data_IF_631190694153
#
_entry.id   IF_631190694153
#
_cell.length_a   1.000
_cell.length_b   1.000
_cell.length_c   1.000
_cell.angle_alpha   90.00
_cell.angle_beta   90.00
_cell.angle_gamma   90.00
#
_symmetry.space_group_name_H-M   'P 1'
#
loop_
_entity.id
_entity.type
_entity.pdbx_description
1 polymer ?
#
# COMPACT_ATOMS: atom_id res chain seq x y z
N UNK A 1 3.33 -41.34 8.50
CA UNK A 1 2.26 -41.99 7.53
C UNK A 1 1.13 -41.80 8.26
N UNK A 2 0.34 -41.54 9.26
CA UNK A 2 -0.59 -41.27 9.93
C UNK A 2 -1.70 -40.56 9.39
N UNK A 3 -0.39 -39.08 9.65
CA UNK A 3 -0.77 -37.73 8.67
C UNK A 3 -1.37 -37.32 7.39
N UNK A 4 -0.43 -38.57 6.15
CA UNK A 4 -1.04 -38.18 4.79
C UNK A 4 -1.91 -39.51 4.66
N UNK A 5 -2.76 -40.23 5.66
CA UNK A 5 -3.91 -40.71 5.65
C UNK A 5 -5.23 -40.24 5.40
N UNK A 6 -5.38 -39.02 6.20
CA UNK A 6 -6.15 -37.84 5.77
C UNK A 6 -6.62 -37.32 4.04
N UNK A 7 -5.00 -37.20 3.68
CA UNK A 7 -4.94 -36.65 1.98
C UNK A 7 -5.41 -38.26 0.89
N UNK A 8 -4.89 -39.02 1.46
CA UNK A 8 -5.16 -40.01 0.43
C UNK A 8 -6.46 -40.46 0.59
N UNK A 9 -7.16 -40.59 1.79
CA UNK A 9 -8.64 -41.02 1.76
C UNK A 9 -9.79 -39.76 1.46
N UNK A 10 -9.56 -38.80 1.07
CA UNK A 10 -9.35 -37.41 0.29
C UNK A 10 -9.42 -37.75 -1.32
N UNK A 11 -8.27 -37.98 -1.48
CA UNK A 11 -7.67 -38.36 -3.16
C UNK A 11 -6.84 -39.23 -3.03
N UNK A 12 -7.57 -40.90 -3.42
CA UNK A 12 -6.25 -41.79 -3.26
C UNK A 12 -5.57 -41.78 -4.92
N UNK A 13 -6.29 -41.44 -5.80
CA UNK A 13 -5.63 -41.58 -7.25
C UNK A 13 -4.77 -40.19 -6.98
N UNK A 14 -4.71 -39.45 -6.10
CA UNK A 14 -3.53 -37.90 -5.84
C UNK A 14 -2.30 -38.82 -5.38
N UNK A 15 -2.43 -40.01 -4.96
CA UNK A 15 -1.26 -40.95 -4.61
C UNK A 15 -0.37 -41.49 -5.62
N UNK A 16 -1.26 -41.80 -6.62
CA UNK A 16 -0.65 -42.23 -8.06
C UNK A 16 0.03 -41.19 -8.95
N UNK A 17 -0.42 -40.33 -8.32
CA UNK A 17 -0.03 -39.03 -9.82
C UNK A 17 0.96 -38.67 -9.27
N UNK A 18 1.67 -38.68 -7.46
CA UNK A 18 3.03 -38.18 -7.04
C UNK A 18 3.74 -39.18 -6.66
N UNK A 19 3.18 -40.44 -6.31
CA UNK A 19 4.48 -41.77 -6.37
C UNK A 19 3.92 -42.40 -7.55
N UNK A 20 5.44 -42.97 -7.95
CA UNK A 20 5.24 -44.28 -9.03
C UNK A 20 5.61 -45.55 -7.91
N UNK A 21 4.75 -46.33 -7.70
CA UNK A 21 5.47 -48.21 -7.06
C UNK A 21 6.45 -48.37 -8.07
N UNK A 22 7.81 -48.81 -7.57
CA UNK A 22 8.24 -49.84 -8.06
C UNK A 22 8.97 -50.83 -7.47
N UNK A 23 8.48 -51.17 -6.75
CA UNK A 23 8.25 -52.26 -6.12
C UNK A 23 7.37 -52.54 -4.69
N UNK A 24 6.11 -53.41 -4.97
CA UNK A 24 4.95 -53.41 -4.05
C UNK A 24 5.52 -54.44 -3.18
N UNK A 25 6.77 -55.88 -3.24
CA UNK A 25 6.75 -56.50 -2.28
C UNK A 25 7.45 -55.69 -1.07
N UNK A 26 8.09 -54.86 -1.25
CA UNK A 26 8.84 -53.48 0.16
C UNK A 26 8.67 -52.51 0.08
N UNK A 27 7.40 -52.07 -0.51
CA UNK A 27 6.60 -51.16 -0.71
C UNK A 27 7.55 -49.38 -1.30
N UNK A 28 7.96 -50.26 -2.15
CA UNK A 28 9.47 -48.88 -2.99
C UNK A 28 8.75 -47.84 -3.80
N UNK A 29 8.66 -46.38 -3.63
CA UNK A 29 8.18 -45.41 -4.39
C UNK A 29 9.13 -44.31 -4.73
N UNK A 30 9.15 -44.15 -5.83
CA UNK A 30 9.60 -42.80 -6.38
C UNK A 30 8.85 -41.42 -6.99
N UNK A 31 9.22 -40.46 -6.90
CA UNK A 31 8.48 -39.48 -7.25
C UNK A 31 8.19 -39.67 -8.91
N UNK A 32 6.79 -39.24 -9.25
CA UNK A 32 6.48 -39.50 -10.44
C UNK A 32 6.22 -37.74 -11.35
N UNK A 33 6.46 -36.90 -10.25
CA UNK A 33 6.35 -35.69 -10.72
C UNK A 33 7.95 -34.91 -9.94
N UNK A 34 8.32 -33.74 -10.45
CA UNK A 34 8.84 -32.71 -10.18
C UNK A 34 9.02 -32.46 -8.58
N UNK A 35 9.65 -32.35 -7.61
CA UNK A 35 9.29 -31.93 -6.65
C UNK A 35 8.53 -30.57 -6.29
N UNK A 36 9.04 -29.52 -6.49
CA UNK A 36 8.87 -28.29 -7.25
C UNK A 36 7.23 -28.16 -7.31
N UNK A 37 6.42 -29.19 -8.16
CA UNK A 37 5.46 -29.38 -8.31
C UNK A 37 4.12 -29.91 -7.92
N UNK A 38 4.75 -30.73 -6.56
CA UNK A 38 3.86 -31.27 -5.52
C UNK A 38 2.83 -30.71 -5.24
N UNK A 39 2.92 -29.10 -4.52
CA UNK A 39 2.45 -28.14 -3.76
C UNK A 39 1.16 -27.89 -4.83
N UNK A 40 1.35 -27.22 -5.58
CA UNK A 40 0.48 -27.41 -6.65
C UNK A 40 -0.62 -28.74 -7.36
N UNK A 41 -0.13 -29.45 -7.40
CA UNK A 41 -1.25 -30.79 -7.72
C UNK A 41 -1.97 -31.28 -6.58
N UNK A 42 -1.17 -31.46 -5.27
CA UNK A 42 -2.16 -31.19 -4.37
C UNK A 42 -3.20 -29.84 -4.02
N UNK A 43 -2.71 -28.77 -4.73
CA UNK A 43 -3.72 -27.53 -4.39
C UNK A 43 -4.57 -27.39 -5.49
N UNK A 44 -4.55 -28.12 -6.47
CA UNK A 44 -5.35 -28.35 -7.80
C UNK A 44 -6.21 -29.26 -7.64
N UNK A 45 -5.58 -30.64 -7.00
CA UNK A 45 -6.83 -31.73 -6.67
C UNK A 45 -7.82 -31.70 -6.81
N UNK A 46 -9.01 -32.12 -7.78
CA UNK A 46 -10.23 -32.12 -8.07
C UNK A 46 -11.33 -31.98 -6.16
N UNK A 47 -10.72 -33.53 -5.65
CA UNK A 47 -11.43 -33.85 -4.72
C UNK A 47 -11.27 -33.15 -3.76
N UNK A 48 -9.21 -32.85 -3.28
CA UNK A 48 -9.29 -31.62 -2.46
C UNK A 48 -9.64 -29.96 -2.36
N UNK A 49 -10.12 -29.70 -3.68
CA UNK A 49 -10.97 -28.28 -3.76
C UNK A 49 -12.55 -28.60 -3.31
N UNK A 50 -12.89 -29.60 -3.75
CA UNK A 50 -14.25 -30.26 -3.31
C UNK A 50 -14.42 -30.17 -1.85
N UNK A 51 -13.45 -30.85 -1.22
CA UNK A 51 -13.54 -31.29 0.40
C UNK A 51 -13.40 -29.77 1.23
N UNK A 52 -12.75 -28.86 0.55
CA UNK A 52 -12.25 -27.37 1.18
C UNK A 52 -13.94 -26.60 1.15
N UNK A 53 -14.04 -26.91 -0.21
CA UNK A 53 -15.45 -25.91 -0.39
C UNK A 53 -16.69 -26.46 0.27
N UNK A 54 -16.63 -27.78 0.84
CA UNK A 54 -17.37 -28.60 1.67
C UNK A 54 -17.53 -27.88 3.08
N UNK A 55 -16.10 -27.59 3.62
CA UNK A 55 -15.40 -27.36 4.42
C UNK A 55 -15.72 -25.87 4.83
N UNK A 56 -15.12 -25.31 4.27
CA UNK A 56 -15.68 -24.07 4.44
C UNK A 56 -16.63 -23.46 4.13
N UNK A 57 -17.83 -23.18 3.23
CA UNK A 57 -19.23 -23.17 2.69
C UNK A 57 -20.29 -24.08 3.06
N UNK A 58 -20.25 -25.30 3.16
CA UNK A 58 -21.37 -25.88 3.41
C UNK A 58 -21.27 -26.15 4.87
N UNK A 59 -20.40 -27.08 5.70
CA UNK A 59 -20.19 -27.18 7.05
C UNK A 59 -20.42 -26.00 7.84
N UNK A 60 -19.55 -25.09 7.26
CA UNK A 60 -19.56 -23.74 8.32
C UNK A 60 -20.69 -23.05 8.31
N UNK A 61 -21.42 -22.75 7.06
CA UNK A 61 -22.86 -22.09 6.35
C UNK A 61 -23.76 -22.77 6.89
N UNK A 62 -23.93 -24.23 7.57
CA UNK A 62 -25.23 -24.52 8.25
C UNK A 62 -24.66 -23.86 10.13
N UNK A 63 -23.61 -23.99 10.31
CA UNK A 63 -22.87 -23.91 11.95
C UNK A 63 -23.21 -22.61 11.98
N UNK A 64 -23.19 -21.64 11.53
CA UNK A 64 -23.03 -20.22 11.14
C UNK A 64 -24.85 -19.59 11.40
N UNK A 65 -25.77 -20.78 10.76
CA UNK A 65 -27.35 -20.04 10.41
C UNK A 65 -27.66 -20.90 11.62
N UNK A 66 -26.97 -22.01 12.40
CA UNK A 66 -27.49 -22.62 13.56
C UNK A 66 -27.13 -21.84 14.84
N UNK A 67 -25.97 -20.74 14.76
CA UNK A 67 -25.77 -19.93 16.03
C UNK A 67 -26.64 -18.70 15.67
N UNK A 68 -27.12 -18.24 14.27
CA UNK A 68 -27.71 -17.23 14.19
C UNK A 68 -28.45 -16.28 15.09
N UNK A 69 -29.25 -16.95 15.55
CA UNK A 69 -30.50 -16.83 16.50
C UNK A 69 -29.86 -16.37 18.16
N UNK A 70 -29.03 -17.36 18.34
CA UNK A 70 -28.05 -17.34 20.10
C UNK A 70 -27.59 -15.25 19.44
N UNK A 71 -26.49 -15.54 18.70
CA UNK A 71 -25.58 -14.35 18.77
C UNK A 71 -26.35 -13.05 18.58
N UNK A 72 -27.41 -13.18 17.72
CA UNK A 72 -28.57 -11.80 17.53
C UNK A 72 -29.39 -11.56 18.38
N UNK A 73 -29.47 -12.35 19.15
CA UNK A 73 -30.28 -12.29 20.46
C UNK A 73 -29.56 -12.33 22.23
N UNK A 74 -28.70 -11.14 21.70
CA UNK A 74 -27.42 -10.82 22.99
C UNK A 74 -28.61 -10.19 23.65
N UNK A 75 -28.59 -9.92 25.01
CA UNK A 75 -29.67 -9.19 25.81
C UNK A 75 -28.44 -8.95 26.91
N UNK A 76 -28.87 -8.45 27.87
CA UNK A 76 -29.03 -7.88 28.78
C UNK A 76 -28.62 -9.23 30.24
N UNK A 77 -29.10 -9.89 29.85
CA UNK A 77 -29.40 -11.02 30.75
C UNK A 77 -28.43 -12.44 30.22
N UNK A 78 -27.62 -12.38 28.79
CA UNK A 78 -26.90 -12.98 28.43
C UNK A 78 -25.78 -13.57 29.30
N UNK A 79 -25.52 -14.98 29.37
CA UNK A 79 -24.24 -15.37 30.35
C UNK A 79 -22.61 -14.83 28.82
N UNK A 80 -21.65 -14.73 28.66
CA UNK A 80 -21.09 -14.84 27.51
C UNK A 80 -20.27 -15.92 27.62
N UNK A 81 -19.73 -16.68 28.97
CA UNK A 81 -19.61 -18.28 29.39
C UNK A 81 -20.22 -18.81 28.60
N UNK A 82 -21.88 -19.17 28.75
CA UNK A 82 -22.39 -19.85 28.53
C UNK A 82 -22.68 -19.91 27.17
N UNK A 83 -22.31 -18.43 26.07
CA UNK A 83 -23.11 -18.33 24.65
C UNK A 83 -21.92 -19.11 24.31
N UNK A 84 -20.50 -18.69 24.94
CA UNK A 84 -19.48 -19.71 23.81
C UNK A 84 -19.20 -21.10 23.93
N UNK A 85 -19.58 -21.15 25.41
CA UNK A 85 -19.48 -22.90 25.29
C UNK A 85 -20.12 -23.20 24.66
N UNK A 86 -21.61 -22.79 24.38
CA UNK A 86 -22.84 -23.22 23.29
C UNK A 86 -22.13 -23.39 22.11
N UNK A 87 -22.05 -22.24 21.85
CA UNK A 87 -21.37 -22.21 20.16
C UNK A 87 -20.42 -22.98 19.37
N UNK A 88 -19.15 -22.81 20.54
CA UNK A 88 -18.09 -23.66 20.30
C UNK A 88 -18.33 -25.37 20.36
N UNK A 89 -19.28 -25.44 21.07
CA UNK A 89 -19.38 -26.84 20.95
C UNK A 89 -20.73 -27.42 19.95
N UNK A 90 -21.29 -26.65 19.48
CA UNK A 90 -22.14 -26.63 17.74
C UNK A 90 -20.79 -26.71 17.19
N UNK A 91 -19.77 -26.03 16.94
CA UNK A 91 -18.89 -25.94 15.98
C UNK A 91 -17.99 -27.46 16.20
N UNK A 92 -18.17 -27.87 16.96
CA UNK A 92 -17.11 -29.32 17.34
C UNK A 92 -17.91 -30.02 16.59
N UNK A 93 -19.48 -29.90 16.77
CA UNK A 93 -19.74 -30.99 16.24
C UNK A 93 -20.31 -31.03 14.91
N UNK A 94 -20.44 -29.34 13.87
CA UNK A 94 -20.54 -29.70 13.21
C UNK A 94 -19.51 -29.83 12.19
N UNK A 95 -18.08 -29.79 12.71
CA UNK A 95 -16.73 -30.50 12.23
C UNK A 95 -16.50 -31.74 12.65
N UNK A 96 -17.46 -32.53 13.34
CA UNK A 96 -16.94 -33.94 13.14
C UNK A 96 -16.63 -34.58 11.99
N UNK A 97 -17.86 -34.36 11.14
CA UNK A 97 -17.36 -34.94 9.70
C UNK A 97 -16.40 -34.62 8.80
N UNK A 98 -15.57 -33.75 9.34
CA UNK A 98 -14.95 -33.16 8.12
C UNK A 98 -13.69 -34.00 7.89
N UNK A 99 -13.17 -33.79 6.78
CA UNK A 99 -11.99 -34.71 6.42
C UNK A 99 -10.90 -33.93 6.26
N UNK A 100 -10.48 -32.48 6.09
CA UNK A 100 -9.13 -32.19 5.92
C UNK A 100 -8.85 -30.97 7.41
N UNK A 101 -9.80 -30.54 7.82
CA UNK A 101 -10.17 -30.00 8.98
C UNK A 101 -10.09 -31.10 10.32
N UNK A 102 -8.94 -30.72 11.48
CA UNK A 102 -9.63 -31.28 12.12
C UNK A 102 -10.70 -30.70 13.35
N UNK A 103 -11.56 -31.43 13.84
CA UNK A 103 -12.64 -30.18 14.69
C UNK A 103 -12.09 -29.46 16.20
N UNK A 104 -10.73 -30.09 16.59
CA UNK A 104 -10.24 -28.82 17.30
C UNK A 104 -9.14 -27.79 16.96
N UNK A 105 -9.23 -27.89 15.79
CA UNK A 105 -8.29 -27.05 14.88
C UNK A 105 -9.18 -25.49 14.56
N UNK A 106 -10.31 -25.95 13.95
CA UNK A 106 -11.50 -24.91 14.19
C UNK A 106 -12.07 -24.29 15.38
N UNK A 107 -12.58 -25.13 16.59
CA UNK A 107 -12.30 -24.79 17.44
C UNK A 107 -11.57 -24.03 18.13
N UNK A 108 -10.36 -23.95 17.98
CA UNK A 108 -9.04 -22.96 18.10
C UNK A 108 -9.42 -21.60 17.41
N UNK A 109 -9.99 -21.99 15.99
CA UNK A 109 -10.02 -20.24 15.09
C UNK A 109 -11.17 -19.57 15.86
N UNK A 110 -12.40 -20.28 16.43
CA UNK A 110 -13.29 -19.49 17.08
C UNK A 110 -12.73 -18.84 18.36
N UNK A 111 -11.68 -19.87 19.32
CA UNK A 111 -11.65 -19.21 20.31
C UNK A 111 -10.36 -17.98 20.58
N UNK A 112 -9.64 -18.10 19.59
CA UNK A 112 -8.58 -16.98 18.97
C UNK A 112 -9.28 -15.99 19.24
N UNK A 113 -10.66 -15.95 17.88
CA UNK A 113 -11.04 -14.74 17.65
C UNK A 113 -12.20 -14.18 18.92
N UNK A 114 -12.66 -15.23 19.70
CA UNK A 114 -13.06 -14.81 21.12
C UNK A 114 -12.32 -14.01 22.14
N UNK A 115 -11.30 -14.60 22.68
CA UNK A 115 -10.20 -13.87 23.34
C UNK A 115 -9.99 -12.44 22.62
N UNK A 116 -9.54 -12.60 21.17
CA UNK A 116 -9.17 -11.21 20.69
C UNK A 116 -10.23 -10.29 20.77
N UNK A 117 -11.67 -10.26 20.42
CA UNK A 117 -12.36 -9.38 20.00
C UNK A 117 -13.41 -9.80 20.04
N UNK A 118 -13.93 -10.79 19.79
CA UNK A 118 -15.46 -10.94 19.67
C UNK A 118 -15.79 -11.09 21.46
N UNK A 119 -15.36 -11.80 22.14
CA UNK A 119 -15.89 -11.51 23.41
C UNK A 119 -16.10 -9.75 24.11
N UNK A 120 -15.43 -8.81 23.68
CA UNK A 120 -15.17 -7.98 24.18
C UNK A 120 -16.94 -6.81 23.44
N UNK A 121 -16.91 -7.21 22.37
CA UNK A 121 -18.39 -7.09 21.34
C UNK A 121 -19.40 -7.42 22.25
N UNK A 122 -19.72 -9.06 22.69
CA UNK A 122 -20.39 -9.46 23.13
C UNK A 122 -21.11 -8.61 24.84
N UNK A 123 -19.94 -8.50 25.45
CA UNK A 123 -20.14 -7.21 26.49
C UNK A 123 -20.63 -5.96 26.37
N UNK A 124 -20.10 -5.71 25.65
CA UNK A 124 -20.85 -4.52 25.00
C UNK A 124 -22.14 -4.35 24.57
N UNK A 125 -22.41 -5.35 23.57
CA UNK A 125 -24.10 -5.64 23.28
C UNK A 125 -24.97 -5.61 25.10
N UNK A 126 -24.13 -6.45 26.00
CA UNK A 126 -24.62 -7.17 26.94
C UNK A 126 -24.73 -5.74 27.80
N UNK A 127 -23.72 -5.14 27.66
CA UNK A 127 -24.11 -3.63 28.54
C UNK A 127 -25.32 -2.37 27.96
N UNK A 128 -25.06 -2.27 26.55
CA UNK A 128 -26.07 -1.10 26.16
C UNK A 128 -26.51 -1.48 24.80
N UNK A 129 -26.96 -3.01 24.84
CA UNK A 129 -27.39 -3.13 23.67
C UNK A 129 -26.80 -3.36 22.28
N UNK A 130 -27.75 -3.27 21.45
CA UNK A 130 -27.27 -3.22 19.98
C UNK A 130 -26.61 -2.04 19.67
N UNK A 131 -27.85 -1.18 20.03
CA UNK A 131 -27.68 0.57 19.98
C UNK A 131 -26.30 1.53 20.10
N UNK A 132 -25.70 0.44 20.55
CA UNK A 132 -23.99 0.82 21.08
C UNK A 132 -23.35 0.53 19.52
N UNK A 133 -23.55 -0.02 18.85
CA UNK A 133 -23.20 -0.07 17.40
C UNK A 133 -23.14 1.43 16.55
N UNK A 134 -23.71 2.40 16.95
CA UNK A 134 -23.94 3.68 16.70
C UNK A 134 -22.94 5.10 17.26
N UNK A 135 -22.65 4.19 18.55
CA UNK A 135 -21.50 4.84 19.15
C UNK A 135 -20.03 4.72 18.31
N UNK A 136 -19.14 6.32 18.58
CA UNK A 136 -17.70 6.42 18.04
C UNK A 136 -16.99 6.96 18.92
N UNK A 137 -16.07 6.39 19.05
CA UNK A 137 -14.86 6.44 19.73
C UNK A 137 -13.83 7.59 19.37
N UNK A 138 -13.65 8.89 19.86
CA UNK A 138 -12.52 9.24 19.49
C UNK A 138 -11.34 9.29 19.79
N UNK A 139 -10.27 9.16 18.82
CA UNK A 139 -8.47 9.72 18.71
C UNK A 139 -7.94 10.70 18.65
N UNK A 140 -7.65 11.46 19.78
CA UNK A 140 -7.44 12.74 20.01
C UNK A 140 -5.85 12.96 19.76
N UNK A 141 -5.33 14.51 19.12
CA UNK A 141 -3.95 14.57 19.21
C UNK A 141 -3.16 14.65 20.27
N UNK A 142 -2.05 14.73 21.07
CA UNK A 142 -1.48 14.47 22.56
C UNK A 142 -0.82 16.24 22.62
N UNK A 143 -1.57 16.71 23.94
CA UNK A 143 -0.95 18.20 23.94
C UNK A 143 0.41 18.02 25.11
N UNK A 144 1.31 18.51 25.20
CA UNK A 144 2.18 18.76 26.84
C UNK A 144 1.56 19.71 27.68
N UNK A 145 0.86 19.60 28.61
CA UNK A 145 0.61 19.85 29.59
C UNK A 145 1.27 20.10 31.14
N UNK A 146 1.61 20.69 32.04
CA UNK A 146 1.81 20.65 33.45
C UNK A 146 1.27 20.00 34.55
N UNK A 147 1.23 18.71 35.11
CA UNK A 147 0.53 18.54 36.46
C UNK A 147 0.81 19.23 37.87
N UNK A 148 -0.01 18.59 38.61
CA UNK A 148 -0.68 19.30 39.87
C UNK A 148 1.02 19.69 40.47
N UNK A 149 2.26 19.25 40.27
CA UNK A 149 3.10 18.60 40.99
C UNK A 149 4.55 19.40 39.97
N UNK A 150 4.23 20.52 38.52
CA UNK A 150 4.71 21.25 37.94
C UNK A 150 5.86 19.95 36.59
N UNK A 151 5.43 18.90 36.67
CA UNK A 151 6.09 17.87 35.82
C UNK A 151 5.49 18.01 34.34
N UNK A 152 6.04 17.50 33.67
CA UNK A 152 5.10 17.86 31.91
C UNK A 152 4.63 16.42 31.58
N UNK A 153 3.62 16.90 31.70
CA UNK A 153 2.62 15.37 31.18
C UNK A 153 2.36 15.28 30.23
N UNK A 154 1.60 14.24 29.32
CA UNK A 154 1.37 14.18 28.21
C UNK A 154 -0.17 14.03 28.28
N UNK A 155 -1.13 14.73 27.92
CA UNK A 155 -3.18 14.74 27.84
C UNK A 155 -3.99 14.79 26.49
N UNK A 156 -4.59 14.91 26.31
CA UNK A 156 -5.41 14.56 25.18
C UNK A 156 -5.90 16.24 24.85
N UNK A 157 -5.76 16.97 23.22
CA UNK A 157 -6.18 17.90 22.76
C UNK A 157 -7.56 17.74 22.74
N UNK A 158 -8.96 17.75 23.12
CA UNK A 158 -10.03 17.41 23.07
C UNK A 158 -10.00 18.52 21.47
N UNK A 159 -9.43 19.38 21.22
CA UNK A 159 -9.96 20.21 20.16
C UNK A 159 -9.39 20.12 18.86
N UNK A 160 -8.69 18.45 19.21
CA UNK A 160 -7.92 18.09 17.75
C UNK A 160 -7.94 16.70 17.80
N UNK A 161 -9.24 16.54 16.63
CA UNK A 161 -9.42 15.14 16.34
C UNK A 161 -8.23 14.33 15.70
N UNK A 162 -7.73 13.60 16.09
CA UNK A 162 -6.71 12.67 15.01
C UNK A 162 -7.95 11.76 13.92
N UNK A 163 -8.54 11.02 14.71
CA UNK A 163 -9.33 9.88 13.88
C UNK A 163 -10.33 9.25 15.16
N UNK A 164 -11.38 8.97 14.11
CA UNK A 164 -12.34 8.22 15.59
C UNK A 164 -12.82 6.62 14.40
N UNK A 165 -13.18 6.02 15.59
CA UNK A 165 -13.44 4.57 14.98
C UNK A 165 -15.31 4.41 15.52
N UNK A 166 -15.48 3.62 15.31
CA UNK A 166 -17.39 2.93 16.09
C UNK A 166 -16.84 1.94 17.23
N UNK A 167 -17.43 2.26 18.05
CA UNK A 167 -17.53 1.14 19.36
C UNK A 167 -17.72 -0.41 19.16
N UNK A 168 -18.38 -0.40 18.01
CA UNK A 168 -19.00 -1.98 17.81
C UNK A 168 -18.57 -2.04 16.54
N UNK A 169 -18.43 -1.54 15.42
CA UNK A 169 -18.81 -1.52 13.75
C UNK A 169 -17.36 -0.93 13.56
N UNK A 170 -16.60 -1.83 13.25
CA UNK A 170 -15.22 -0.80 12.74
C UNK A 170 -15.61 0.27 11.42
N UNK A 171 -15.28 1.50 11.34
CA UNK A 171 -15.32 2.60 10.09
C UNK A 171 -15.22 1.75 8.97
N UNK A 172 -14.24 1.13 8.64
CA UNK A 172 -13.96 0.54 7.31
C UNK A 172 -15.37 -0.24 6.85
N UNK A 173 -16.21 -1.49 8.12
CA UNK A 173 -16.80 -1.94 7.08
C UNK A 173 -18.26 -0.69 6.84
N UNK A 174 -18.41 0.18 7.50
CA UNK A 174 -19.26 1.14 7.30
C UNK A 174 -18.80 2.01 5.85
N UNK A 175 -17.10 2.74 5.60
CA UNK A 175 -16.84 2.54 4.36
C UNK A 175 -17.14 2.17 3.54
N UNK A 176 -17.05 0.51 3.54
CA UNK A 176 -17.08 -0.55 2.27
C UNK A 176 -18.07 -0.70 2.07
N UNK A 177 -19.32 -0.77 2.92
CA UNK A 177 -20.38 -1.22 2.56
C UNK A 177 -21.74 -0.40 2.44
N UNK A 178 -21.20 1.00 2.57
CA UNK A 178 -22.31 2.41 2.49
C UNK A 178 -21.46 3.71 1.37
N UNK A 179 -20.05 3.68 1.55
CA UNK A 179 -19.41 4.39 0.89
C UNK A 179 -18.40 4.06 -0.12
N UNK A 180 -18.78 2.87 -0.86
CA UNK A 180 -17.92 2.20 -1.84
C UNK A 180 -17.55 3.07 -2.80
N UNK A 181 -18.66 3.46 -3.59
CA UNK A 181 -18.15 4.68 -4.83
C UNK A 181 -17.04 5.82 -4.09
N UNK A 182 -17.00 6.48 -2.59
CA UNK A 182 -16.44 7.67 -2.25
C UNK A 182 -14.75 6.59 -2.19
N UNK A 183 -14.86 5.68 -1.20
CA UNK A 183 -13.51 4.63 -1.80
C UNK A 183 -12.75 4.77 -2.89
N UNK A 184 -13.66 4.10 -4.12
CA UNK A 184 -12.79 4.10 -4.72
C UNK A 184 -12.48 5.85 -5.37
N UNK A 185 -12.75 6.49 -5.47
CA UNK A 185 -12.75 7.99 -5.74
C UNK A 185 -11.75 8.36 -5.26
N UNK A 186 -11.16 8.13 -4.23
CA UNK A 186 -10.31 8.33 -3.06
C UNK A 186 -8.96 7.72 -3.85
N UNK A 187 -8.93 6.15 -3.75
CA UNK A 187 -7.68 5.33 -3.95
C UNK A 187 -7.69 6.25 -5.50
N UNK A 188 -8.47 5.99 -6.39
CA UNK A 188 -7.99 7.16 -7.96
C UNK A 188 -7.07 7.75 -7.44
N UNK A 189 -7.64 9.10 -6.57
CA UNK A 189 -6.59 10.24 -6.57
C UNK A 189 -5.23 9.83 -5.44
N UNK A 190 -5.24 8.38 -4.78
CA UNK A 190 -4.07 8.02 -4.15
C UNK A 190 -3.13 7.35 -5.22
N UNK A 191 -3.54 6.79 -6.11
CA UNK A 191 -2.99 6.00 -7.30
C UNK A 191 -2.72 7.39 -8.28
N UNK A 192 -2.93 8.30 -8.50
CA UNK A 192 -2.60 9.07 -9.37
C UNK A 192 -1.34 10.21 -8.56
N UNK A 193 -2.01 10.71 -7.28
CA UNK A 193 -0.73 10.90 -6.15
C UNK A 193 0.71 10.10 -6.16
N UNK A 194 0.54 9.21 -6.08
CA UNK A 194 1.78 7.98 -6.00
C UNK A 194 2.47 7.96 -7.88
N UNK A 195 1.50 8.11 -8.83
CA UNK A 195 2.09 8.28 -10.05
C UNK A 195 2.60 9.45 -10.14
N UNK A 196 2.33 10.37 -9.89
CA UNK A 196 2.93 11.78 -9.91
C UNK A 196 4.21 11.69 -8.86
N UNK A 197 4.44 11.58 -7.66
CA UNK A 197 5.24 10.98 -6.62
C UNK A 197 6.38 10.27 -7.57
N UNK A 198 5.92 8.99 -8.43
CA UNK A 198 7.15 8.43 -9.23
C UNK A 198 7.77 9.55 -10.10
N UNK A 199 6.88 9.69 -11.13
CA UNK A 199 7.72 10.98 -11.75
C UNK A 199 7.79 11.59 -11.89
N UNK A 200 7.86 12.91 -10.72
CA UNK A 200 9.18 13.68 -9.91
C UNK A 200 10.10 12.78 -9.25
N UNK A 201 10.32 11.86 -9.18
CA UNK A 201 11.51 11.02 -8.32
C UNK A 201 12.23 10.62 -9.66
N UNK A 202 11.60 10.05 -10.69
CA UNK A 202 12.05 9.83 -12.01
C UNK A 202 13.06 11.02 -12.51
N UNK A 203 12.20 11.92 -12.65
CA UNK A 203 12.78 13.20 -12.76
C UNK A 203 13.72 14.16 -12.30
N UNK A 204 13.52 13.93 -10.73
CA UNK A 204 14.98 14.35 -10.00
C UNK A 204 15.75 13.35 -10.21
N UNK A 205 16.29 12.38 -9.99
CA UNK A 205 16.78 11.16 -10.18
C UNK A 205 17.81 11.40 -11.71
N UNK A 206 17.03 11.41 -13.15
CA UNK A 206 17.60 11.93 -14.28
C UNK A 206 18.65 12.88 -14.38
N UNK A 207 18.24 14.43 -13.32
CA UNK A 207 18.79 15.28 -13.75
C UNK A 207 19.56 15.62 -12.52
N UNK A 208 19.88 14.91 -11.56
CA UNK A 208 20.90 14.96 -9.96
C UNK A 208 22.28 14.78 -10.15
N UNK A 209 22.40 14.73 -11.16
CA UNK A 209 24.06 14.21 -11.48
C UNK A 209 24.87 15.98 -11.39
N UNK A 210 26.21 15.65 -11.73
CA UNK A 210 27.20 16.48 -11.46
C UNK A 210 27.13 17.70 -12.24
N UNK A 211 26.56 17.00 -13.79
CA UNK A 211 25.60 18.11 -14.80
C UNK A 211 24.54 18.57 -14.99
N UNK A 212 23.61 17.68 -14.26
CA UNK A 212 22.14 17.48 -13.73
C UNK A 212 21.38 18.97 -13.91
N UNK A 213 20.17 18.99 -14.09
CA UNK A 213 19.68 20.28 -14.94
C UNK A 213 18.77 20.59 -13.64
N UNK A 214 18.55 19.75 -12.51
CA UNK A 214 18.25 20.43 -11.14
C UNK A 214 19.09 20.61 -9.77
N UNK A 215 20.01 19.64 -10.45
CA UNK A 215 20.79 19.97 -9.09
C UNK A 215 20.97 21.66 -8.04
N UNK A 216 20.70 22.29 -8.62
CA UNK A 216 20.71 23.55 -7.78
C UNK A 216 19.55 23.51 -7.43
N UNK A 217 18.34 23.34 -7.45
CA UNK A 217 16.83 23.06 -6.62
C UNK A 217 17.16 21.54 -5.49
N UNK A 218 18.12 20.64 -5.65
CA UNK A 218 18.08 19.96 -4.52
C UNK A 218 18.53 20.66 -2.86
N UNK A 219 17.52 19.95 -1.88
CA UNK A 219 18.30 19.84 -0.96
C UNK A 219 19.42 19.96 -0.21
N UNK A 220 20.32 19.50 0.79
CA UNK A 220 21.48 19.32 1.16
C UNK A 220 22.02 17.99 1.15
N UNK A 221 20.95 16.95 0.88
CA UNK A 221 21.22 15.19 0.68
C UNK A 221 21.05 14.53 -0.56
N UNK A 222 20.72 16.17 -1.36
CA UNK A 222 20.24 15.29 -2.86
C UNK A 222 19.32 14.47 -2.98
N UNK A 223 18.20 13.82 -2.11
CA UNK A 223 17.01 12.98 -1.95
C UNK A 223 15.82 14.17 -2.02
N UNK A 224 15.81 15.10 -2.42
CA UNK A 224 14.77 15.76 -2.47
C UNK A 224 14.87 17.10 -3.45
N UNK A 225 13.96 17.90 -3.84
CA UNK A 225 13.84 18.78 -4.40
C UNK A 225 12.54 19.97 -3.58
N UNK A 226 13.21 20.74 -2.29
CA UNK A 226 12.44 21.93 -1.50
C UNK A 226 11.68 22.65 -2.55
N UNK A 227 10.53 22.96 -2.43
CA UNK A 227 9.48 23.84 -3.25
C UNK A 227 10.37 24.89 -2.91
N UNK A 228 11.24 25.78 -1.82
CA UNK A 228 11.54 26.96 -1.75
C UNK A 228 12.48 26.90 -2.12
N UNK A 229 13.52 25.73 -2.79
CA UNK A 229 14.66 25.78 -3.73
C UNK A 229 14.46 25.77 -4.73
N UNK A 230 13.66 24.99 -5.44
CA UNK A 230 13.24 25.38 -6.57
C UNK A 230 12.56 26.51 -6.93
N UNK A 231 11.48 27.10 -6.62
CA UNK A 231 10.95 28.57 -6.61
C UNK A 231 12.44 29.74 -6.76
N UNK A 232 12.98 29.66 -5.79
CA UNK A 232 13.95 30.73 -5.50
C UNK A 232 14.89 30.60 -6.97
N UNK A 233 15.56 29.38 -7.55
CA UNK A 233 16.41 29.05 -8.59
C UNK A 233 16.04 29.47 -9.96
N UNK A 234 14.25 28.88 -10.12
CA UNK A 234 13.27 29.99 -11.33
C UNK A 234 13.28 30.85 -11.05
N UNK A 235 13.35 31.72 -9.96
CA UNK A 235 13.24 33.33 -9.55
C UNK A 235 14.67 34.16 -10.38
N UNK A 236 16.04 33.27 -9.67
CA UNK A 236 16.99 33.49 -10.38
C UNK A 236 17.05 33.48 -11.96
N UNK A 237 17.04 32.61 -12.20
CA UNK A 237 17.04 32.36 -13.78
C UNK A 237 16.03 33.85 -14.62
N UNK A 238 14.77 33.46 -13.86
CA UNK A 238 13.60 34.64 -14.41
C UNK A 238 14.31 36.13 -14.72
N UNK A 239 15.17 36.32 -13.47
CA UNK A 239 15.97 37.97 -13.21
C UNK A 239 17.62 37.96 -14.43
N UNK A 240 17.69 37.02 -14.79
CA UNK A 240 18.59 36.60 -15.78
C UNK A 240 18.13 36.87 -17.73
N UNK A 241 16.88 37.07 -17.81
CA UNK A 241 15.74 36.93 -18.72
C UNK A 241 16.84 38.07 -19.59
N UNK A 242 16.57 38.39 -20.70
CA UNK A 242 17.34 39.23 -21.90
C UNK A 242 17.11 39.09 -23.86
N UNK A 243 16.51 39.92 -24.38
CA UNK A 243 15.88 40.19 -25.48
C UNK A 243 17.10 40.72 -26.29
N UNK A 244 17.87 41.35 -27.33
CA UNK A 244 18.36 42.03 -27.87
C UNK A 244 17.50 43.32 -27.84
N UNK A 245 16.50 43.34 -28.04
CA UNK A 245 15.42 44.46 -27.20
C UNK A 245 15.57 45.59 -26.03
N UNK A 246 15.58 44.18 -25.40
CA UNK A 246 15.51 44.64 -23.90
C UNK A 246 16.48 45.15 -23.53
N UNK A 247 17.63 44.95 -24.02
CA UNK A 247 19.20 45.07 -23.76
C UNK A 247 19.41 46.49 -24.36
N UNK A 248 19.19 46.72 -25.64
CA UNK A 248 19.04 47.60 -26.50
C UNK A 248 18.05 49.12 -25.80
N UNK A 249 17.02 48.90 -25.64
CA UNK A 249 16.58 49.43 -24.68
C UNK A 249 16.93 50.11 -23.42
N UNK A 250 17.75 49.15 -22.34
CA UNK A 250 18.25 49.18 -21.27
C UNK A 250 19.19 50.44 -21.38
N UNK A 251 20.22 49.85 -22.51
CA UNK A 251 21.41 50.88 -22.97
C UNK A 251 20.82 52.63 -23.71
N UNK A 252 19.75 52.50 -23.77
CA UNK A 252 18.69 53.86 -24.55
C UNK A 252 18.55 54.46 -23.02
N UNK A 253 18.02 53.95 -22.01
CA UNK A 253 17.15 54.59 -20.99
C UNK A 253 18.90 55.08 -19.98
N UNK A 254 19.91 54.05 -20.06
CA UNK A 254 21.06 54.65 -19.63
C UNK A 254 21.59 55.58 -19.79
N UNK A 255 21.72 56.10 -21.58
CA UNK A 255 22.25 57.01 -22.14
C UNK A 255 21.11 58.58 -21.88
N UNK A 256 19.88 57.98 -21.75
CA UNK A 256 18.98 59.37 -21.74
C UNK A 256 18.92 59.38 -19.94
N UNK A 257 19.24 59.00 -19.31
CA UNK A 257 19.82 59.27 -18.01
C UNK A 257 21.32 59.92 -18.27
N UNK A 258 21.87 59.86 -18.38
CA UNK A 258 23.31 60.62 -19.23
C UNK A 258 23.21 61.82 -19.93
N UNK A 259 21.65 61.98 -20.36
CA UNK A 259 22.12 63.00 -21.48
C UNK A 259 22.67 62.98 -22.86
N UNK A 260 23.39 61.56 -23.01
CA UNK A 260 23.80 61.74 -24.29
C UNK A 260 23.16 61.38 -25.56
N UNK A 261 21.82 62.19 -26.12
CA UNK A 261 21.64 62.22 -26.98
C UNK A 261 21.71 61.58 -28.52
N UNK A 262 22.86 61.99 -28.70
CA UNK A 262 23.91 61.73 -29.90
C UNK A 262 24.31 60.61 -29.64
N UNK A 263 24.34 59.43 -28.58
CA UNK A 263 24.74 58.06 -28.60
C UNK A 263 23.37 57.21 -28.91
N UNK A 264 22.41 58.15 -28.00
CA UNK A 264 20.83 57.38 -28.51
C UNK A 264 20.44 56.99 -30.04
N UNK A 265 20.53 58.49 -30.59
CA UNK A 265 20.22 58.57 -31.99
C UNK A 265 21.13 57.40 -32.92
N UNK A 266 22.13 57.03 -32.78
CA UNK A 266 22.97 55.95 -33.17
C UNK A 266 22.75 54.56 -33.22
N UNK A 267 22.47 54.39 -31.82
CA UNK A 267 22.00 52.87 -31.49
C UNK A 267 20.60 52.73 -31.98
N UNK A 268 19.63 54.01 -32.18
CA UNK A 268 18.66 52.95 -32.59
C UNK A 268 18.51 53.13 -33.83
N UNK A 269 19.34 53.70 -35.10
CA UNK A 269 19.41 53.76 -36.51
C UNK A 269 20.20 52.22 -36.98
N UNK A 270 20.92 51.54 -35.60
CA UNK A 270 21.45 50.24 -36.24
C UNK A 270 20.79 49.26 -35.92
N UNK A 271 19.95 49.43 -35.59
CA UNK A 271 18.88 47.74 -34.75
C UNK A 271 17.41 47.83 -35.60
N UNK A 272 17.10 47.42 -36.33
CA UNK A 272 15.76 47.10 -36.79
C UNK A 272 14.87 47.20 -35.90
N UNK A 273 15.53 46.21 -34.82
CA UNK A 273 14.49 45.03 -33.74
C UNK A 273 13.64 46.43 -32.85
N UNK A 274 14.21 47.62 -32.55
CA UNK A 274 13.46 48.79 -31.69
C UNK A 274 12.59 49.25 -32.56
N UNK A 275 12.74 49.56 -33.87
CA UNK A 275 12.01 50.33 -34.40
C UNK A 275 10.35 50.11 -34.35
N UNK A 276 10.19 49.24 -33.68
CA UNK A 276 8.37 48.82 -33.36
C UNK A 276 7.93 49.16 -32.38
N UNK A 277 8.85 49.91 -31.02
CA UNK A 277 8.45 50.38 -29.98
C UNK A 277 7.94 52.23 -30.37
N UNK A 278 7.57 52.53 -29.68
CA UNK A 278 7.24 54.03 -29.90
C UNK A 278 8.31 54.75 -28.55
N UNK A 279 9.47 55.42 -28.97
CA UNK A 279 10.21 55.95 -28.15
C UNK A 279 10.50 57.32 -27.97
N UNK A 280 9.57 57.93 -28.77
CA UNK A 280 10.08 59.78 -28.96
C UNK A 280 8.31 60.21 -28.71
N UNK A 281 8.63 61.32 -27.77
CA UNK A 281 7.50 62.41 -27.92
C UNK A 281 6.75 63.49 -29.09
N UNK A 282 6.18 63.79 -28.86
CA UNK A 282 5.58 64.40 -30.25
C UNK A 282 6.34 65.85 -30.84
N UNK A 283 6.88 65.94 -29.64
CA UNK A 283 8.05 66.92 -30.22
C UNK A 283 9.35 66.46 -30.71
N UNK A 284 9.71 65.14 -31.38
CA UNK A 284 10.92 64.20 -31.87
C UNK A 284 11.67 64.13 -30.58
N UNK A 285 11.63 64.62 -29.77
CA UNK A 285 12.90 64.10 -28.47
C UNK A 285 12.31 62.49 -27.91
N UNK A 286 13.76 62.05 -27.16
CA UNK A 286 13.16 60.96 -26.86
C UNK A 286 12.51 60.82 -25.62
N UNK A 287 11.43 59.86 -25.35
CA UNK A 287 10.69 59.97 -24.19
C UNK A 287 10.89 59.41 -23.00
N UNK A 288 11.10 60.03 -21.65
CA UNK A 288 11.67 59.41 -20.32
C UNK A 288 10.18 58.19 -20.48
N UNK A 289 9.47 58.32 -20.04
CA UNK A 289 7.94 57.50 -20.25
C UNK A 289 7.99 56.45 -21.07
N UNK A 290 8.33 56.82 -22.34
CA UNK A 290 7.95 56.04 -23.45
C UNK A 290 8.92 54.85 -23.71
N UNK A 291 10.57 55.43 -23.16
CA UNK A 291 11.33 54.55 -23.23
C UNK A 291 11.50 53.21 -22.20
N UNK A 292 10.68 53.95 -20.91
CA UNK A 292 10.54 53.08 -19.79
C UNK A 292 9.50 51.91 -20.39
N UNK A 293 8.11 52.39 -20.92
CA UNK A 293 7.21 51.34 -21.36
C UNK A 293 7.59 50.48 -22.66
N UNK A 294 8.53 50.85 -23.48
CA UNK A 294 9.11 49.95 -24.17
C UNK A 294 10.19 49.08 -23.42
N UNK A 295 10.75 49.57 -22.85
CA UNK A 295 11.39 48.41 -21.89
C UNK A 295 10.64 47.24 -21.43
N UNK A 296 9.80 47.81 -20.87
CA UNK A 296 8.58 47.24 -20.15
C UNK A 296 8.05 46.09 -21.32
N UNK A 297 8.17 46.41 -21.74
CA UNK A 297 7.10 45.88 -23.12
C UNK A 297 8.21 44.81 -23.37
N UNK A 298 9.47 44.71 -23.44
CA UNK A 298 10.27 44.11 -24.40
C UNK A 298 10.83 43.09 -23.19
N UNK A 299 10.96 43.67 -21.82
CA UNK A 299 11.23 42.66 -21.12
C UNK A 299 10.27 41.14 -20.93
N UNK A 300 9.10 41.61 -21.36
CA UNK A 300 7.54 40.43 -21.86
C UNK A 300 8.04 39.20 -22.51
N UNK A 301 8.85 39.94 -23.65
CA UNK A 301 9.37 39.17 -24.74
C UNK A 301 10.92 38.71 -24.52
N UNK A 302 11.34 38.75 -23.07
CA UNK A 302 12.88 38.52 -23.05
C UNK A 302 12.75 37.05 -22.73
N UNK A 303 13.71 36.03 -23.03
CA UNK A 303 14.19 34.57 -22.92
C UNK A 303 15.03 34.60 -22.18
N UNK A 304 15.37 33.57 -20.92
CA UNK A 304 16.42 32.81 -20.20
C UNK A 304 17.56 32.71 -21.44
N UNK A 305 18.58 33.05 -21.21
CA UNK A 305 19.88 32.78 -22.08
C UNK A 305 20.19 31.62 -22.45
N UNK A 306 20.63 30.84 -23.43
CA UNK A 306 20.55 29.71 -24.14
C UNK A 306 21.45 29.22 -23.05
N UNK A 307 22.36 29.25 -22.57
CA UNK A 307 23.14 28.57 -21.58
C UNK A 307 22.35 28.24 -20.06
N UNK A 308 21.29 28.28 -19.72
CA UNK A 308 19.78 28.25 -18.86
C UNK A 308 18.92 27.87 -19.43
N UNK A 309 18.74 27.94 -20.96
CA UNK A 309 17.15 27.24 -21.35
C UNK A 309 16.57 26.29 -20.66
N UNK A 310 17.64 24.84 -20.85
CA UNK A 310 17.84 23.17 -20.77
C UNK A 310 17.15 23.08 -19.55
N UNK A 311 17.68 23.92 -17.97
CA UNK A 311 18.10 23.85 -17.06
C UNK A 311 16.72 25.09 -16.26
N UNK A 312 15.94 25.85 -17.15
CA UNK A 312 15.13 26.32 -16.72
C UNK A 312 13.80 25.50 -16.82
N UNK A 313 13.55 25.37 -18.26
CA UNK A 313 12.81 24.33 -18.91
C UNK A 313 12.59 22.76 -18.01
N UNK A 314 13.23 23.01 -17.64
CA UNK A 314 13.82 21.20 -16.50
C UNK A 314 12.92 21.35 -15.19
N UNK A 315 13.24 23.13 -14.68
CA UNK A 315 12.90 23.54 -13.13
C UNK A 315 11.22 23.72 -13.27
N UNK A 316 10.90 24.05 -14.63
CA UNK A 316 9.54 24.58 -14.75
C UNK A 316 8.47 23.24 -14.77
N UNK A 317 9.11 22.44 -15.85
CA UNK A 317 8.26 21.15 -15.81
C UNK A 317 8.29 20.55 -14.17
N UNK A 318 9.39 20.30 -13.39
CA UNK A 318 9.28 20.04 -12.37
C UNK A 318 8.54 20.51 -11.39
N UNK A 319 8.28 22.11 -11.55
CA UNK A 319 7.43 22.59 -10.50
C UNK A 319 5.94 22.59 -10.86
N UNK A 320 5.60 22.37 -12.35
CA UNK A 320 4.26 22.16 -12.92
C UNK A 320 3.82 20.82 -12.53
N UNK A 321 4.54 20.01 -12.52
CA UNK A 321 4.25 18.35 -12.03
C UNK A 321 4.33 18.36 -10.70
N UNK A 322 5.10 18.96 -9.23
CA UNK A 322 4.33 19.52 -8.16
C UNK A 322 3.40 19.65 -8.15
N UNK A 323 3.54 21.27 -8.80
CA UNK A 323 2.10 21.73 -8.23
C UNK A 323 0.42 20.78 -9.32
N UNK A 324 0.58 19.80 -10.03
CA UNK A 324 -0.33 19.10 -10.47
C UNK A 324 -0.51 18.47 -8.87
N UNK A 325 0.26 17.69 -8.49
CA UNK A 325 0.46 16.58 -7.17
C UNK A 325 0.06 17.82 -6.16
N UNK A 326 0.45 18.36 -5.67
CA UNK A 326 -0.53 19.31 -4.86
C UNK A 326 -2.00 19.62 -4.36
N UNK A 327 -2.29 19.45 -6.25
CA UNK A 327 -3.36 20.02 -6.22
C UNK A 327 -4.27 18.09 -6.32
N UNK A 328 -4.15 17.38 -6.47
CA UNK A 328 -4.36 16.26 -6.57
C UNK A 328 -4.25 15.60 -5.21
N UNK A 329 -3.43 16.24 -3.80
CA UNK A 329 -2.92 15.69 -2.94
C UNK A 329 -4.62 16.65 -1.91
N UNK A 330 -4.30 17.51 -2.32
CA UNK A 330 -5.06 18.52 -1.82
C UNK A 330 -6.49 17.87 -1.86
N UNK A 331 -6.88 17.75 -3.24
CA UNK A 331 -8.10 16.85 -3.30
C UNK A 331 -8.82 15.33 -2.71
N UNK A 332 -7.36 14.56 -2.29
CA UNK A 332 -7.75 13.79 -1.55
C UNK A 332 -7.81 14.07 -0.11
N UNK A 333 -7.32 15.11 0.36
CA UNK A 333 -7.32 15.40 1.61
C UNK A 333 -9.12 15.85 2.05
N UNK A 334 -9.56 16.75 0.84
CA UNK A 334 -10.66 17.39 0.90
C UNK A 334 -11.85 15.82 0.92
N UNK A 335 -11.27 14.93 0.28
CA UNK A 335 -12.29 14.06 -0.24
C UNK A 335 -12.42 13.15 0.78
N UNK A 336 -11.42 12.70 1.25
CA UNK A 336 -11.46 12.06 2.89
C UNK A 336 -12.28 12.43 3.71
N UNK A 337 -11.79 14.19 3.94
CA UNK A 337 -12.93 14.52 5.17
C UNK A 337 -14.35 14.44 4.80
N UNK A 338 -14.96 14.46 3.46
CA UNK A 338 -15.93 14.74 3.46
C UNK A 338 -16.35 13.09 3.46
N UNK A 339 -15.69 12.09 3.49
CA UNK A 339 -15.87 10.40 3.78
C UNK A 339 -16.26 10.55 5.59
N UNK A 340 -15.02 11.15 5.75
CA UNK A 340 -15.27 11.24 7.13
C UNK A 340 -16.85 12.13 7.84
N UNK A 341 -17.23 12.74 7.25
CA UNK A 341 -18.09 13.28 7.54
C UNK A 341 -19.53 12.43 7.54
N UNK A 342 -19.10 11.55 6.33
CA UNK A 342 -20.52 10.64 6.10
C UNK A 342 -20.64 9.89 6.80
N UNK A 343 -19.45 9.18 6.99
CA UNK A 343 -19.54 8.10 7.98
C UNK A 343 -20.04 8.01 9.43
N UNK A 344 -19.38 9.27 10.06
CA UNK A 344 -19.75 9.72 11.33
C UNK A 344 -21.37 10.21 11.29
N UNK A 345 -22.00 10.68 10.28
CA UNK A 345 -23.81 10.47 9.98
C UNK A 345 -24.07 9.77 10.22
N UNK A 346 -23.57 8.22 8.98
CA UNK A 346 -24.15 7.22 8.94
C UNK A 346 -24.06 5.97 10.29
N UNK A 347 -23.14 6.35 11.09
CA UNK A 347 -23.38 5.77 12.45
C UNK A 347 -24.48 5.97 13.25
N UNK A 348 -25.15 7.32 12.90
CA UNK A 348 -26.09 7.77 14.40
C UNK A 348 -27.15 7.18 13.36
N UNK A 349 -27.43 6.89 12.35
CA UNK A 349 -28.57 6.83 11.30
C UNK A 349 -28.84 5.04 11.41
N UNK A 350 -27.92 4.47 11.72
CA UNK A 350 -27.81 2.33 11.51
C UNK A 350 -29.22 2.37 12.70
N UNK A 351 -29.75 1.17 11.70
CA UNK A 351 -31.10 0.86 12.38
C UNK A 351 -29.95 -0.42 13.23
N UNK A 352 -31.58 -0.89 13.91
CA UNK A 352 -31.02 -2.66 14.86
C UNK A 352 -30.45 -3.32 13.48
N UNK A 353 -31.16 -3.86 12.47
CA UNK A 353 -31.38 -4.75 11.87
C UNK A 353 -30.16 -4.83 10.84
N UNK A 354 -29.60 -3.68 10.58
CA UNK A 354 -28.20 -2.91 9.77
C UNK A 354 -26.88 -3.45 10.82
N UNK A 355 -27.38 -2.76 11.96
CA UNK A 355 -26.33 -2.92 12.93
C UNK A 355 -26.21 -4.55 13.26
N UNK A 356 -26.98 -5.46 13.07
CA UNK A 356 -26.97 -7.00 13.51
C UNK A 356 -26.32 -7.38 12.10
N UNK A 357 -26.98 -7.51 10.88
CA UNK A 357 -26.12 -7.83 9.85
C UNK A 357 -24.44 -6.97 9.46
N UNK A 358 -24.37 -6.06 10.10
CA UNK A 358 -22.74 -5.49 9.41
C UNK A 358 -21.95 -6.18 11.17
N UNK A 359 -22.41 -6.70 12.02
CA UNK A 359 -21.84 -7.39 13.27
C UNK A 359 -21.83 -8.74 12.82
N UNK A 360 -22.91 -9.36 12.56
CA UNK A 360 -22.79 -10.76 12.70
C UNK A 360 -22.58 -11.18 11.01
N UNK A 361 -23.42 -11.11 9.91
CA UNK A 361 -22.67 -11.29 8.74
C UNK A 361 -20.87 -10.86 8.22
N UNK A 362 -20.94 -9.70 8.02
CA UNK A 362 -19.63 -8.69 8.24
C UNK A 362 -18.19 -8.63 9.00
N UNK A 363 -18.71 -9.03 10.30
CA UNK A 363 -17.80 -8.52 10.85
C UNK A 363 -17.28 -10.02 11.49
N UNK A 364 -18.39 -10.47 12.07
CA UNK A 364 -17.84 -11.98 12.91
C UNK A 364 -17.96 -12.90 12.18
N UNK A 365 -18.70 -13.47 11.30
CA UNK A 365 -18.53 -14.44 10.40
C UNK A 365 -17.83 -14.72 9.61
N UNK A 366 -17.45 -13.27 8.68
CA UNK A 366 -16.46 -12.77 7.84
C UNK A 366 -14.99 -13.51 8.44
N UNK A 367 -15.26 -12.63 9.36
CA UNK A 367 -13.44 -13.19 10.22
C UNK A 367 -12.96 -14.48 10.71
N UNK A 368 -13.82 -15.05 11.48
CA UNK A 368 -14.14 -16.55 11.71
C UNK A 368 -14.03 -17.34 10.57
N UNK A 369 -14.70 -16.98 9.03
CA UNK A 369 -14.63 -17.87 7.80
C UNK A 369 -13.14 -17.58 7.17
N UNK A 370 -12.63 -16.24 7.17
CA UNK A 370 -11.44 -16.15 6.82
C UNK A 370 -10.33 -17.09 7.76
N UNK A 371 -10.57 -16.68 9.45
CA UNK A 371 -9.18 -17.81 9.97
C UNK A 371 -9.97 -19.26 9.52
N UNK A 372 -11.01 -19.56 9.25
CA UNK A 372 -11.00 -20.87 9.35
C UNK A 372 -10.38 -21.20 7.46
N UNK A 373 -10.60 -20.62 6.60
CA UNK A 373 -9.62 -20.98 5.39
C UNK A 373 -8.64 -20.95 5.34
N UNK A 374 -8.13 -19.77 6.15
CA UNK A 374 -6.55 -19.97 6.70
C UNK A 374 -6.01 -21.37 7.12
N UNK A 375 -6.94 -21.87 7.97
CA UNK A 375 -6.91 -22.61 8.60
C UNK A 375 -6.51 -23.79 7.50
N UNK A 376 -7.66 -24.43 6.28
CA UNK A 376 -7.21 -25.02 5.81
C UNK A 376 -6.36 -25.01 4.71
N UNK A 377 -5.70 -23.76 3.99
CA UNK A 377 -4.29 -23.32 3.75
C UNK A 377 -3.03 -24.00 4.70
N UNK A 378 -3.13 -23.70 5.99
CA UNK A 378 -1.79 -23.97 6.49
C UNK A 378 -1.58 -25.63 6.63
N UNK A 379 -3.33 -26.71 6.90
CA UNK A 379 -3.32 -27.70 6.63
C UNK A 379 -2.69 -28.01 5.37
N UNK A 380 -3.33 -27.86 4.08
CA UNK A 380 -2.56 -28.30 3.04
C UNK A 380 -1.28 -28.33 2.64
N UNK A 381 -0.63 -26.94 3.14
CA UNK A 381 0.81 -26.90 2.95
C UNK A 381 1.84 -27.36 3.78
N UNK A 382 1.15 -28.06 4.96
CA UNK A 382 1.49 -29.20 6.20
C UNK A 382 1.79 -30.37 5.50
N UNK A 383 0.28 -30.65 4.66
CA UNK A 383 0.50 -31.90 4.22
C UNK A 383 1.33 -31.54 2.70
N UNK A 384 1.70 -30.85 1.73
CA UNK A 384 2.62 -30.64 1.10
C UNK A 384 3.93 -30.80 1.65
N UNK A 385 4.24 -30.20 2.70
CA UNK A 385 5.62 -30.28 2.91
C UNK A 385 5.92 -31.82 3.56
N UNK A 386 5.11 -32.15 3.94
CA UNK A 386 5.24 -33.73 4.44
C UNK A 386 5.20 -34.83 3.02
N UNK A 387 4.81 -34.50 1.93
CA UNK A 387 4.71 -34.82 1.11
C UNK A 387 5.83 -34.99 0.10
N UNK A 388 6.92 -33.75 0.47
CA UNK A 388 7.89 -33.25 -0.09
C UNK A 388 9.57 -33.77 0.57
N UNK A 389 8.99 -34.17 2.06
CA UNK A 389 10.12 -34.64 2.91
C UNK A 389 10.00 -36.37 2.71
N UNK A 390 8.91 -36.93 2.60
CA UNK A 390 9.29 -38.35 2.24
C UNK A 390 9.40 -38.53 0.93
N UNK A 391 9.09 -37.58 0.02
CA UNK A 391 9.76 -37.83 -1.81
C UNK A 391 11.16 -37.45 -1.35
N UNK A 392 12.01 -36.36 -1.09
CA UNK A 392 13.37 -36.19 -0.71
C UNK A 392 13.82 -37.33 -0.34
N UNK A 393 13.50 -38.07 0.94
CA UNK A 393 13.86 -39.28 1.76
C UNK A 393 13.46 -40.83 0.58
N UNK A 394 13.28 -40.31 -0.69
CA UNK A 394 13.13 -41.78 -1.34
C UNK A 394 13.52 -41.45 -2.58
N UNK A 395 14.29 -39.83 -2.78
CA UNK A 395 14.60 -39.57 -4.22
C UNK A 395 16.00 -40.11 -4.24
N UNK A 396 16.65 -40.54 -3.23
CA UNK A 396 18.14 -41.13 -3.46
C UNK A 396 17.33 -42.84 -2.46
N UNK A 397 17.71 -43.65 -3.25
CA UNK A 397 17.63 -45.35 -2.51
C UNK A 397 19.44 -45.35 -1.78
N UNK A 398 19.22 -46.11 -1.16
CA UNK A 398 20.08 -46.65 -0.16
C UNK A 398 21.59 -47.31 -0.74
N UNK A 399 21.35 -47.93 -1.69
CA UNK A 399 21.93 -48.48 -2.48
C UNK A 399 22.68 -47.27 -3.82
N UNK A 400 21.74 -46.22 -4.11
CA UNK A 400 22.48 -45.22 -4.86
C UNK A 400 23.13 -44.43 -3.84
N UNK A 401 22.72 -43.90 -2.64
CA UNK A 401 24.01 -43.10 -1.58
C UNK A 401 24.69 -44.12 -1.53
N UNK A 402 24.96 -45.21 -1.35
CA UNK A 402 26.10 -46.11 -1.43
C UNK A 402 26.92 -46.13 -2.08
N UNK A 403 26.69 -46.52 -3.33
CA UNK A 403 27.33 -46.64 -4.65
C UNK A 403 28.00 -45.33 -5.28
N UNK A 404 27.16 -43.86 -4.60
CA UNK A 404 28.22 -42.89 -4.55
C UNK A 404 29.13 -42.62 -3.40
N UNK A 405 28.78 -42.61 -2.38
CA UNK A 405 29.79 -42.61 -1.48
C UNK A 405 31.22 -43.76 -1.83
N UNK A 406 30.64 -44.73 -2.30
CA UNK A 406 31.94 -45.62 -2.87
C UNK A 406 32.39 -44.99 -3.86
N UNK A 407 31.74 -44.44 -5.31
CA UNK A 407 32.58 -44.06 -6.14
C UNK A 407 33.27 -42.79 -5.82
N UNK A 408 33.03 -41.53 -4.81
CA UNK A 408 33.43 -40.47 -4.03
C UNK A 408 35.12 -41.20 -3.08
N UNK A 409 34.51 -42.16 -2.42
CA UNK A 409 35.55 -42.55 -1.64
C UNK A 409 36.81 -43.41 -2.83
N UNK A 410 36.16 -43.87 -3.78
CA UNK A 410 37.40 -44.28 -4.62
C UNK A 410 38.41 -42.74 -5.47
N UNK A 411 37.36 -42.07 -5.59
CA UNK A 411 38.15 -41.01 -6.28
C UNK A 411 39.03 -40.02 -5.02
N UNK A 412 38.82 -40.05 -3.75
CA UNK A 412 39.40 -39.72 -3.02
C UNK A 412 40.66 -40.59 -2.52
N UNK A 413 40.74 -41.97 -2.48
CA UNK A 413 41.72 -42.79 -2.37
C UNK A 413 42.20 -42.46 -3.76
N UNK A 414 42.33 -42.33 -5.24
CA UNK A 414 42.76 -42.30 -6.03
C UNK A 414 43.54 -40.60 -6.53
N UNK A 415 42.95 -39.68 -5.63
CA UNK A 415 43.78 -38.49 -5.49
C UNK A 415 44.99 -38.28 -4.31
N UNK A 416 44.61 -39.44 -3.37
CA UNK A 416 45.65 -39.84 -2.26
C UNK A 416 46.40 -40.06 -2.86
N UNK A 417 46.52 -41.12 -3.96
CA UNK A 417 47.76 -42.05 -4.27
C UNK A 417 48.17 -41.51 -5.36
N UNK A 418 47.72 -40.14 -6.19
CA UNK A 418 48.70 -39.31 -6.92
C UNK A 418 49.36 -38.36 -6.10
N UNK A 419 48.77 -37.92 -4.74
CA UNK A 419 49.97 -37.30 -3.90
C UNK A 419 50.89 -38.23 -3.00
N UNK A 420 50.66 -39.50 -3.30
CA UNK A 420 51.87 -39.83 -2.85
C UNK A 420 51.36 -40.97 -1.59
N UNK A 421 50.65 -40.81 -0.76
CA UNK A 421 50.23 -41.52 0.24
C UNK A 421 50.20 -43.23 -0.03
N UNK A 422 50.55 -44.30 0.42
CA UNK A 422 50.25 -45.26 0.22
C UNK A 422 49.25 -45.93 1.13
N UNK A 423 48.53 -47.01 1.29
CA UNK A 423 47.66 -47.55 2.10
C UNK A 423 47.82 -48.96 2.29
#
# INVERSE_FOLDING_TARGET
>A
MESLKRLWAISPDLKLQIFKCIDETHDVYNLALPSASIETVIGQDGNICTEKQTETDEIFGQWRESVKDILLGIDSKTNPKELIRTTSVMLLHAYEAAKLLDNYDVYDCLMNYWNAKLQDDVYVIKASGYEAGREIEYVYAQKKAKDESGDTITVDDTSKVKSFDGALIPRELIENVYFAEELTAINALLEQSAALESELDEMREEESGDDGLLKEALNDKGDSIPKAKLNARIKELDAKKTSEAMSVLAQLVTLFDEGKTAEMETLVKTLPKVEKFDLRNKNGTFGKAKLKAALKTAAGSAAVPEIYQDEYAALKAYAEKSAEKDTVDKELKEARNALDDKVETKYSELSIEEIKHLLFDLKWMEKLETDICDEVEQVLNALSSRVLLIAKRYEHTLGEIEDRTTKSKAAVMAALERMGYKW
#
